data_IF_208146400540
#
_entry.id   IF_208146400540
#
_cell.length_a   1.000
_cell.length_b   1.000
_cell.length_c   1.000
_cell.angle_alpha   90.00
_cell.angle_beta   90.00
_cell.angle_gamma   90.00
#
_symmetry.space_group_name_H-M   'P 1'
#
loop_
_entity.id
_entity.type
_entity.pdbx_description
1 polymer ?
#
# COMPACT_ATOMS: atom_id res chain seq x y z
N UNK A 1 6.92 4.53 15.50
CA UNK A 1 6.45 4.10 14.56
C UNK A 1 6.26 2.67 14.80
N UNK A 2 5.02 1.77 14.00
CA UNK A 2 5.07 0.93 14.06
C UNK A 2 6.36 -0.71 13.48
N UNK A 3 6.48 -1.50 13.65
CA UNK A 3 7.64 -1.97 13.10
C UNK A 3 7.15 -2.78 11.80
N UNK A 4 5.34 -2.86 11.21
CA UNK A 4 4.98 -3.13 10.00
C UNK A 4 4.57 -1.75 9.12
N UNK A 5 4.55 -0.54 10.20
CA UNK A 5 4.95 0.36 9.19
C UNK A 5 5.77 0.82 8.73
N UNK A 6 7.10 0.88 9.16
CA UNK A 6 8.76 0.98 9.08
C UNK A 6 9.45 -0.29 7.60
N UNK A 7 8.58 -1.41 8.03
CA UNK A 7 9.39 -2.20 6.89
C UNK A 7 8.34 -2.42 5.63
N UNK A 8 6.98 -1.88 5.70
CA UNK A 8 6.21 -1.54 4.56
C UNK A 8 6.45 -0.40 3.68
N UNK A 9 6.96 1.19 4.73
CA UNK A 9 7.41 1.78 4.00
C UNK A 9 9.05 1.79 3.34
N UNK A 10 10.05 0.96 3.88
CA UNK A 10 11.21 0.76 3.34
C UNK A 10 11.43 0.01 2.20
N UNK A 11 9.93 -1.12 1.93
CA UNK A 11 9.77 -1.57 0.63
C UNK A 11 9.36 -0.96 -0.28
N UNK A 12 8.38 -0.15 -0.03
CA UNK A 12 7.41 0.67 -1.01
C UNK A 12 7.29 1.78 -1.06
N UNK A 13 8.66 2.91 -0.63
CA UNK A 13 8.51 3.88 -0.51
C UNK A 13 8.71 4.74 -1.78
N UNK A 14 9.35 3.93 -2.90
CA UNK A 14 9.62 4.23 -3.95
C UNK A 14 8.36 4.58 -5.13
N UNK A 15 7.41 3.81 -4.22
CA UNK A 15 5.42 3.62 -5.02
C UNK A 15 5.16 4.70 -4.62
N UNK A 16 5.30 5.97 -4.39
CA UNK A 16 4.30 7.32 -3.63
C UNK A 16 4.33 7.87 -4.95
N UNK A 17 2.66 7.51 -5.06
CA UNK A 17 2.64 8.92 -6.22
C UNK A 17 1.96 8.41 -7.60
N UNK A 18 2.79 6.67 -7.06
CA UNK A 18 2.41 6.07 -8.56
C UNK A 18 1.12 5.10 -8.77
N UNK A 19 0.77 4.97 -9.84
CA UNK A 19 -0.36 3.82 -9.82
C UNK A 19 0.15 2.96 -9.52
N UNK A 20 -0.71 1.84 -8.42
CA UNK A 20 -0.09 0.71 -7.57
C UNK A 20 -1.29 -0.68 -7.94
N UNK A 21 -1.43 -1.75 -7.74
CA UNK A 21 -1.59 -3.05 -7.41
C UNK A 21 -1.57 -3.50 -5.95
N UNK A 22 -2.53 -3.43 -5.07
CA UNK A 22 -2.21 -3.97 -3.75
C UNK A 22 -3.41 -5.28 -3.78
N UNK A 23 -2.53 -6.55 -3.25
CA UNK A 23 -2.45 -7.89 -3.61
C UNK A 23 -3.06 -8.23 -1.92
N UNK A 24 -4.48 -8.39 -1.67
CA UNK A 24 -4.66 -8.50 0.17
C UNK A 24 -4.43 -10.12 0.16
N UNK A 25 -4.40 -10.38 1.69
CA UNK A 25 -4.05 -11.75 2.07
C UNK A 25 -5.53 -12.48 1.60
N UNK A 26 -6.48 -12.24 1.54
CA UNK A 26 -8.06 -12.91 1.20
C UNK A 26 -7.53 -13.67 -0.14
N UNK A 27 -7.15 -12.41 -0.84
CA UNK A 27 -6.78 -12.82 -2.42
C UNK A 27 -7.41 -11.87 -3.40
N UNK A 28 -8.49 -11.04 -2.55
CA UNK A 28 -8.80 -9.70 -3.37
C UNK A 28 -7.64 -9.30 -4.05
N UNK A 29 -7.85 -7.90 -4.61
CA UNK A 29 -6.74 -6.65 -5.66
C UNK A 29 -7.49 -5.67 -5.40
N UNK A 30 -7.02 -4.69 -4.70
CA UNK A 30 -7.06 -3.32 -5.04
C UNK A 30 -6.16 -2.43 -6.08
N UNK A 31 -6.30 -1.68 -7.23
CA UNK A 31 -6.11 -0.43 -8.06
C UNK A 31 -6.22 0.78 -7.57
N UNK A 32 -4.77 1.44 -7.27
CA UNK A 32 -5.31 3.02 -7.30
C UNK A 32 -4.28 4.12 -7.08
N UNK A 33 -4.27 4.58 -6.81
CA UNK A 33 -2.99 5.81 -6.11
C UNK A 33 -2.18 5.73 -4.53
N UNK A 34 -1.37 5.45 -5.05
CA UNK A 34 -0.60 5.07 -3.61
C UNK A 34 -0.91 6.57 -2.87
N UNK A 35 -1.02 7.10 -2.49
CA UNK A 35 -1.09 8.43 -2.03
C UNK A 35 -1.03 8.97 -0.46
N UNK A 36 -0.66 7.90 -0.14
CA UNK A 36 0.02 8.07 1.48
C UNK A 36 0.01 6.98 2.95
N UNK A 37 0.81 7.16 3.67
CA UNK A 37 0.59 6.18 4.16
C UNK A 37 0.65 6.85 5.90
N UNK A 38 -0.49 6.42 7.15
CA UNK A 38 -0.65 6.54 8.27
C UNK A 38 0.21 5.75 9.65
N UNK A 39 1.52 5.82 9.96
CA UNK A 39 2.50 4.81 10.54
C UNK A 39 1.50 4.45 11.82
N UNK A 40 0.71 5.31 12.13
CA UNK A 40 0.41 5.06 13.72
C UNK A 40 -0.87 4.21 13.35
N UNK A 41 -1.56 4.16 12.30
CA UNK A 41 -2.60 3.14 12.34
C UNK A 41 -2.75 2.42 11.89
N UNK A 42 -1.06 1.82 10.95
CA UNK A 42 -0.26 0.52 10.31
C UNK A 42 -0.94 0.36 9.09
N UNK A 43 -1.45 1.61 8.49
CA UNK A 43 -2.21 1.67 6.92
C UNK A 43 -1.71 1.91 6.08
N UNK A 44 -2.16 2.19 4.67
CA UNK A 44 -2.06 3.58 3.68
C UNK A 44 -3.21 3.94 3.35
N UNK A 45 -3.04 4.85 2.35
CA UNK A 45 -4.12 5.47 1.55
C UNK A 45 -4.32 5.14 -0.02
N UNK A 46 -5.00 4.24 -0.68
CA UNK A 46 -4.72 4.01 -1.49
C UNK A 46 -5.95 4.32 -2.55
N UNK A 47 -6.02 5.71 -3.05
CA UNK A 47 -6.75 6.59 -4.08
C UNK A 47 -7.45 7.27 -2.77
N UNK A 48 -8.85 6.77 -2.50
CA UNK A 48 -10.02 7.25 -1.42
C UNK A 48 -9.73 6.07 -0.52
N UNK A 49 -9.48 5.17 -0.62
CA UNK A 49 -9.56 3.55 0.11
C UNK A 49 -8.31 3.66 1.70
N UNK A 50 -9.06 3.62 2.75
CA UNK A 50 -7.72 3.21 3.84
C UNK A 50 -7.72 1.93 3.75
N UNK A 51 -6.06 1.22 3.21
CA UNK A 51 -6.53 -0.31 3.47
C UNK A 51 -4.90 -0.42 4.68
N UNK A 52 -5.46 -1.29 5.66
CA UNK A 52 -4.72 -1.64 6.70
C UNK A 52 -3.23 -2.57 6.18
N UNK A 53 -2.23 -2.34 6.33
CA UNK A 53 -1.01 -2.62 6.20
C UNK A 53 -0.89 -3.99 6.63
N UNK A 54 -1.56 -4.64 7.41
CA UNK A 54 -1.59 -6.20 8.02
C UNK A 54 -2.30 -6.95 7.04
N UNK A 55 -3.12 -6.57 6.16
CA UNK A 55 -3.81 -7.19 5.43
C UNK A 55 -3.14 -6.94 3.53
N UNK A 56 -2.05 -6.54 3.58
CA UNK A 56 -1.42 -6.46 1.86
C UNK A 56 -1.08 -7.69 2.21
N UNK A 57 -0.62 -8.28 1.27
CA UNK A 57 0.21 -9.76 0.63
C UNK A 57 1.60 -8.85 0.54
N UNK A 58 1.35 -7.78 -1.14
CA UNK A 58 2.59 -7.79 -1.16
C UNK A 58 1.65 -6.08 -2.40
N UNK A 59 2.30 -5.24 -2.99
CA UNK A 59 2.19 -4.00 -3.50
C UNK A 59 3.24 -4.08 -4.49
N UNK A 60 2.61 -3.67 -6.19
CA UNK A 60 3.92 -3.36 -7.26
C UNK A 60 3.02 -2.61 -8.10
N UNK A 61 3.90 -1.68 -8.81
CA UNK A 61 3.41 -0.35 -9.65
C UNK A 61 2.47 -1.27 -10.74
N UNK A 62 2.08 -0.75 -11.05
CA UNK A 62 1.06 -0.72 -12.16
C UNK A 62 1.74 -0.27 -13.68
N UNK A 63 1.82 -0.83 -14.74
CA UNK A 63 2.30 -0.39 -16.23
C UNK A 63 1.03 -0.10 -16.83
N UNK A 64 0.59 1.63 -16.35
CA UNK A 64 -0.27 1.60 -17.35
C UNK A 64 0.06 2.54 -18.89
N UNK A 65 -0.43 1.33 -20.11
CA UNK A 65 0.02 2.33 -21.13
C UNK A 65 -0.74 3.45 -21.50
#
# INVERSE_FOLDING_TARGET
>A
MHEISKAFHEQYAHLYDQSVRVYLKDGSVRDGIFNDEFYEDSAILLSCEVIPIAEIERMERRNEL
#
